data_IF_179209470940
#
_entry.id   IF_179209470940
#
_cell.length_a   1.000
_cell.length_b   1.000
_cell.length_c   1.000
_cell.angle_alpha   90.00
_cell.angle_beta   90.00
_cell.angle_gamma   90.00
#
_symmetry.space_group_name_H-M   'P 1'
#
loop_
_entity.id
_entity.type
_entity.pdbx_description
1 polymer ?
#
# COMPACT_ATOMS: atom_id res chain seq x y z
N UNK A 1 24.23 -14.91 -17.90
CA UNK A 1 22.60 -14.70 -17.48
C UNK A 1 22.06 -15.86 -16.58
N UNK A 2 21.80 -16.88 -15.86
CA UNK A 2 21.70 -17.61 -14.95
C UNK A 2 21.11 -16.99 -13.81
N UNK A 3 22.09 -16.13 -13.56
CA UNK A 3 22.79 -15.01 -12.16
C UNK A 3 21.55 -14.21 -11.78
N UNK A 4 21.33 -13.43 -14.02
CA UNK A 4 20.49 -12.17 -13.13
C UNK A 4 18.95 -12.99 -12.75
N UNK A 5 18.78 -14.10 -13.48
CA UNK A 5 17.11 -14.38 -12.84
C UNK A 5 17.43 -14.96 -11.71
N UNK A 6 18.43 -15.72 -10.97
CA UNK A 6 18.15 -15.89 -9.56
C UNK A 6 18.23 -14.09 -8.84
N UNK A 7 18.91 -13.15 -8.74
CA UNK A 7 18.71 -12.06 -8.43
C UNK A 7 17.36 -11.36 -8.54
N UNK A 8 16.56 -11.56 -9.63
CA UNK A 8 15.47 -11.07 -9.71
C UNK A 8 14.41 -12.04 -8.67
N UNK A 9 14.64 -13.11 -8.80
CA UNK A 9 13.79 -13.99 -8.27
C UNK A 9 13.85 -14.25 -6.29
N UNK A 10 14.83 -14.15 -5.80
CA UNK A 10 15.23 -13.85 -5.09
C UNK A 10 14.74 -12.41 -4.58
N UNK A 11 14.94 -11.06 -5.48
CA UNK A 11 14.15 -9.68 -4.82
C UNK A 11 12.59 -9.59 -4.88
N UNK A 12 12.44 -11.27 -4.95
CA UNK A 12 10.41 -11.55 -5.61
C UNK A 12 10.32 -12.06 -4.40
N UNK A 13 10.94 -13.06 -4.09
CA UNK A 13 10.20 -13.90 -2.42
C UNK A 13 10.66 -12.91 -1.68
N UNK A 14 9.15 -13.03 -0.30
CA UNK A 14 9.30 -12.52 0.23
C UNK A 14 9.48 -13.19 1.53
N UNK A 15 9.89 -12.75 2.47
CA UNK A 15 9.81 -13.78 3.80
C UNK A 15 8.74 -13.33 4.52
N UNK A 16 8.75 -14.39 5.59
CA UNK A 16 7.17 -14.90 5.92
C UNK A 16 6.48 -14.43 6.60
N UNK A 17 7.35 -13.53 7.35
CA UNK A 17 6.74 -12.41 7.88
C UNK A 17 6.09 -10.98 7.61
N UNK A 18 6.31 -10.96 6.21
CA UNK A 18 5.77 -10.06 5.34
C UNK A 18 4.64 -10.48 4.39
N UNK A 19 4.46 -11.66 4.75
CA UNK A 19 2.98 -12.48 3.90
C UNK A 19 1.48 -11.72 4.20
N UNK A 20 1.52 -10.93 5.17
CA UNK A 20 0.25 -10.33 5.73
C UNK A 20 -0.22 -9.41 5.18
N UNK A 21 0.90 -8.19 3.97
CA UNK A 21 0.84 -7.15 3.26
C UNK A 21 0.15 -7.03 1.53
N UNK A 22 0.06 -8.71 1.65
CA UNK A 22 -0.86 -8.98 0.09
C UNK A 22 -0.15 -8.36 -1.01
N UNK A 23 1.25 -7.98 -1.43
CA UNK A 23 1.82 -6.99 -2.24
C UNK A 23 2.17 -7.85 -3.47
N UNK A 24 1.78 -7.30 -4.66
CA UNK A 24 2.55 -7.58 -5.94
C UNK A 24 3.67 -7.17 -6.04
N UNK A 25 5.02 -7.52 -6.58
CA UNK A 25 6.13 -6.84 -6.66
C UNK A 25 5.97 -7.06 -8.30
N UNK A 26 6.44 -6.05 -9.33
CA UNK A 26 7.05 -5.73 -10.35
C UNK A 26 8.11 -5.32 -10.94
N UNK A 27 8.74 -5.96 -11.37
CA UNK A 27 10.90 -5.80 -11.90
C UNK A 27 10.51 -5.47 -13.27
N UNK A 28 11.38 -4.74 -13.98
CA UNK A 28 11.37 -4.32 -15.18
C UNK A 28 12.96 -3.61 -14.85
N UNK A 29 13.71 -3.94 -16.31
CA UNK A 29 14.46 -3.48 -16.60
C UNK A 29 14.69 -1.80 -17.28
N UNK A 30 15.69 -1.43 -16.48
CA UNK A 30 15.99 -0.08 -16.54
C UNK A 30 15.94 0.71 -17.80
N UNK A 31 16.52 -0.16 -19.18
CA UNK A 31 16.09 -0.19 -20.72
C UNK A 31 15.15 -0.63 -21.32
N UNK A 32 14.24 -0.40 -20.48
CA UNK A 32 12.97 -0.80 -21.04
C UNK A 32 12.22 0.42 -21.86
N UNK A 33 12.29 0.94 -22.85
CA UNK A 33 11.66 1.89 -23.83
C UNK A 33 10.42 1.94 -23.86
N UNK A 34 9.16 1.59 -23.26
CA UNK A 34 8.12 0.88 -22.39
C UNK A 34 7.68 0.88 -21.56
N UNK A 35 8.47 1.45 -19.96
CA UNK A 35 7.89 1.00 -19.31
C UNK A 35 6.34 0.81 -18.86
N UNK A 36 5.59 -0.08 -18.65
CA UNK A 36 3.94 -0.05 -18.51
C UNK A 36 4.11 0.99 -17.58
N UNK A 37 4.31 2.30 -17.13
CA UNK A 37 3.19 3.02 -16.21
C UNK A 37 1.97 2.46 -16.13
N UNK A 38 1.82 1.58 -15.34
CA UNK A 38 0.69 1.38 -14.78
C UNK A 38 -0.16 3.11 -13.86
N UNK A 39 -1.52 3.32 -14.77
CA UNK A 39 -2.28 4.07 -13.78
C UNK A 39 -2.47 3.87 -12.85
N UNK A 40 -2.34 4.27 -11.16
CA UNK A 40 -2.36 4.08 -10.27
C UNK A 40 -3.53 5.01 -10.09
N UNK A 41 -4.74 3.97 -9.91
CA UNK A 41 -6.35 4.23 -10.19
C UNK A 41 -6.63 3.76 -8.70
N UNK A 42 -6.27 4.66 -7.40
CA UNK A 42 -6.47 4.19 -6.15
C UNK A 42 -8.16 4.43 -6.05
N UNK A 43 -8.59 2.94 -5.31
CA UNK A 43 -9.81 2.94 -5.10
C UNK A 43 -10.29 3.55 -3.51
N UNK A 44 -9.67 3.67 -2.75
CA UNK A 44 -9.38 3.89 -1.56
C UNK A 44 -8.60 4.23 -0.49
N UNK A 45 -8.12 5.24 0.04
CA UNK A 45 -7.18 6.03 1.23
C UNK A 45 -7.46 5.63 2.69
N UNK A 46 -5.97 4.90 2.95
CA UNK A 46 -6.28 4.48 4.66
C UNK A 46 -5.00 5.12 5.07
N UNK A 47 -5.94 5.88 6.26
CA UNK A 47 -5.12 7.06 7.16
C UNK A 47 -4.29 5.86 8.10
N UNK A 48 -3.19 6.21 8.39
CA UNK A 48 -2.65 5.67 9.41
C UNK A 48 -3.15 6.16 11.02
N UNK A 49 -2.95 5.31 11.89
CA UNK A 49 -3.66 5.89 13.33
C UNK A 49 -3.22 6.87 13.86
N UNK A 50 -1.59 7.55 13.66
CA UNK A 50 -0.52 8.23 13.98
C UNK A 50 -0.65 9.56 13.05
N UNK A 51 -1.64 9.67 11.96
CA UNK A 51 -1.63 10.70 11.01
C UNK A 51 -1.81 12.06 11.63
N UNK A 52 -0.90 13.18 11.41
CA UNK A 52 -1.24 14.63 12.05
C UNK A 52 -2.62 14.86 11.02
N UNK A 53 -3.33 15.72 12.20
CA UNK A 53 -4.80 16.63 11.38
C UNK A 53 -4.41 17.34 10.46
N UNK A 54 -3.85 17.91 10.26
CA UNK A 54 -2.80 18.75 9.07
C UNK A 54 -3.41 17.56 7.82
N UNK A 55 -2.41 16.69 7.90
CA UNK A 55 -2.27 15.63 6.70
C UNK A 55 -3.28 14.72 6.52
N UNK A 56 -4.43 14.65 7.36
CA UNK A 56 -5.54 13.98 7.59
C UNK A 56 -6.40 15.14 6.84
N UNK A 57 -6.38 16.32 7.03
CA UNK A 57 -7.52 17.26 5.89
C UNK A 57 -6.71 17.14 4.50
N UNK A 58 -5.56 17.42 3.74
CA UNK A 58 -5.47 17.06 2.78
C UNK A 58 -5.54 15.65 1.84
N UNK A 59 -5.21 14.52 3.07
CA UNK A 59 -6.06 13.45 2.34
C UNK A 59 -7.24 13.19 2.27
N UNK A 60 -7.98 14.10 2.71
CA UNK A 60 -9.37 14.12 2.77
C UNK A 60 -10.07 14.84 1.81
N UNK A 61 -9.21 15.68 1.20
CA UNK A 61 -9.41 16.41 0.19
C UNK A 61 -9.39 15.93 -0.85
N UNK A 62 -8.10 15.10 -0.69
CA UNK A 62 -7.60 13.97 -2.23
C UNK A 62 -8.73 13.06 -2.37
N UNK A 63 -9.47 12.52 -0.97
CA UNK A 63 -10.62 11.66 -1.69
C UNK A 63 -11.69 11.98 -2.17
N UNK A 64 -11.93 13.10 -1.84
CA UNK A 64 -13.46 14.39 -2.33
C UNK A 64 -12.91 14.23 -3.69
N UNK A 65 -11.99 15.21 -4.14
CA UNK A 65 -11.36 15.44 -5.43
C UNK A 65 -11.70 14.00 -6.80
N UNK A 66 -10.84 13.24 -5.54
CA UNK A 66 -11.05 11.28 -6.56
C UNK A 66 -12.36 10.52 -6.47
N UNK A 67 -12.72 10.81 -5.61
CA UNK A 67 -14.22 10.09 -5.41
C UNK A 67 -14.38 8.80 -4.87
N UNK A 68 -13.93 8.76 -3.96
CA UNK A 68 -12.82 7.81 -3.24
C UNK A 68 -13.36 7.35 -1.87
N UNK A 69 -13.44 6.30 -1.52
CA UNK A 69 -13.68 5.76 -0.02
C UNK A 69 -12.39 6.17 0.87
N UNK A 70 -12.63 6.60 2.08
CA UNK A 70 -11.77 6.88 2.71
C UNK A 70 -11.90 6.09 4.61
N UNK A 71 -10.58 5.97 4.79
CA UNK A 71 -10.78 5.17 6.28
C UNK A 71 -9.33 5.54 6.97
N UNK A 72 -10.09 5.56 8.43
CA UNK A 72 -9.06 5.86 9.44
C UNK A 72 -8.11 4.35 10.25
N UNK A 73 -7.19 4.21 10.14
CA UNK A 73 -6.85 3.00 10.74
C UNK A 73 -6.79 3.61 12.33
N UNK A 74 -6.83 2.25 13.19
CA UNK A 74 -6.71 2.55 14.35
C UNK A 74 -6.68 1.30 15.49
N UNK A 75 -5.70 1.14 16.36
CA UNK A 75 -5.37 -0.10 17.22
C UNK A 75 -6.15 -0.31 18.36
N UNK A 76 -6.73 -1.17 18.52
CA UNK A 76 -7.69 -1.93 19.40
C UNK A 76 -6.87 -2.37 20.81
N UNK A 77 -6.48 -1.61 21.69
CA UNK A 77 -5.39 -2.47 22.93
C UNK A 77 -6.14 -3.46 23.84
N UNK A 78 -7.83 -3.41 23.03
CA UNK A 78 -8.32 -4.57 24.49
C UNK A 78 -8.09 -6.25 22.92
N UNK A 79 -7.98 -6.27 21.74
CA UNK A 79 -8.05 -6.58 20.77
C UNK A 79 -6.88 -7.93 20.70
N UNK A 80 -7.18 -9.13 21.21
CA UNK A 80 -6.37 -9.97 21.27
C UNK A 80 -5.63 -10.54 19.50
N UNK A 81 -5.92 -10.17 19.03
CA UNK A 81 -5.52 -9.83 17.25
C UNK A 81 -4.33 -9.17 16.38
N UNK A 82 -4.14 -8.61 17.32
CA UNK A 82 -3.18 -7.10 17.39
C UNK A 82 -3.28 -6.56 15.64
N UNK A 83 -4.47 -6.66 15.50
CA UNK A 83 -4.67 -6.39 13.93
C UNK A 83 -5.46 -4.30 13.77
N UNK A 84 -4.62 -4.06 13.07
CA UNK A 84 -5.17 -2.32 12.74
C UNK A 84 -6.71 -2.59 12.02
N UNK A 85 -7.84 -2.49 12.91
CA UNK A 85 -9.01 -1.59 12.70
C UNK A 85 -9.39 -0.89 11.70
N UNK A 86 -10.46 -0.70 10.93
CA UNK A 86 -10.76 0.16 9.92
C UNK A 86 -12.04 1.03 10.23
N UNK A 87 -12.07 2.16 10.63
CA UNK A 87 -13.28 3.26 10.19
C UNK A 87 -13.75 3.84 9.25
N UNK A 88 -14.60 3.79 8.58
CA UNK A 88 -14.69 4.31 7.45
C UNK A 88 -15.10 6.23 7.79
N UNK A 89 -14.68 6.52 7.09
CA UNK A 89 -14.90 8.35 7.68
C UNK A 89 -16.25 9.17 6.72
N UNK A 90 -16.12 8.27 5.15
CA UNK A 90 -16.97 8.25 4.41
C UNK A 90 -17.42 7.02 3.06
#
# INVERSE_FOLDING_TARGET
>A
MVVVWISVYYACLKHLSWSYENELRCVASSNFSRMPYLDAVPSAIYIGAKCSEINKKYLFDIAYQLDISIYQMFFNEYSLRYELELKQLR
#
